data_IF_186439321879
#
_entry.id   IF_186439321879
#
_cell.length_a   1.000
_cell.length_b   1.000
_cell.length_c   1.000
_cell.angle_alpha   90.00
_cell.angle_beta   90.00
_cell.angle_gamma   90.00
#
_symmetry.space_group_name_H-M   'P 1'
#
loop_
_entity.id
_entity.type
_entity.pdbx_description
1 polymer ?
#
# COMPACT_ATOMS: atom_id res chain seq x y z
N UNK A 1 20.58 -3.51 -6.63
CA UNK A 1 19.36 -3.89 -5.42
C UNK A 1 18.29 -5.19 -6.02
N UNK A 2 17.73 -5.43 -7.13
CA UNK A 2 16.87 -6.31 -7.52
C UNK A 2 17.60 -7.91 -7.43
N UNK A 3 18.76 -7.64 -7.81
CA UNK A 3 19.16 -9.32 -8.03
C UNK A 3 19.31 -10.05 -6.98
N UNK A 4 19.64 -8.73 -5.58
CA UNK A 4 19.19 -9.73 -4.14
C UNK A 4 18.38 -10.49 -3.55
N UNK A 5 17.11 -10.00 -3.75
CA UNK A 5 15.75 -10.65 -3.72
C UNK A 5 14.86 -10.49 -5.35
N UNK A 6 15.31 -11.60 -5.85
CA UNK A 6 14.31 -11.82 -7.00
C UNK A 6 12.72 -12.32 -6.97
N UNK A 7 12.53 -12.87 -6.17
CA UNK A 7 11.25 -13.09 -5.17
C UNK A 7 10.17 -11.74 -4.62
N UNK A 8 10.77 -10.77 -4.17
CA UNK A 8 10.27 -9.35 -3.81
C UNK A 8 10.22 -8.45 -4.72
N UNK A 9 10.85 -8.45 -5.68
CA UNK A 9 11.05 -7.86 -7.08
C UNK A 9 10.01 -8.54 -7.75
N UNK A 10 9.65 -9.77 -8.07
CA UNK A 10 8.77 -10.35 -8.59
C UNK A 10 7.12 -9.76 -8.35
N UNK A 11 7.26 -10.27 -6.89
CA UNK A 11 5.82 -9.36 -6.36
C UNK A 11 5.83 -8.16 -6.46
N UNK A 12 6.41 -7.56 -6.21
CA UNK A 12 6.72 -5.73 -6.28
C UNK A 12 5.94 -5.42 -7.68
N UNK A 13 6.69 -5.99 -8.44
CA UNK A 13 6.31 -5.77 -9.83
C UNK A 13 4.93 -6.43 -10.20
N UNK A 14 4.72 -7.31 -9.86
CA UNK A 14 2.70 -7.96 -10.17
C UNK A 14 2.05 -7.36 -9.11
N UNK A 15 2.11 -6.73 -8.39
CA UNK A 15 1.52 -6.00 -7.08
C UNK A 15 1.28 -4.65 -7.70
N UNK A 16 2.37 -4.25 -8.20
CA UNK A 16 1.84 -3.08 -9.05
C UNK A 16 1.30 -2.68 -10.45
N UNK A 17 1.73 -3.82 -11.21
CA UNK A 17 0.81 -4.52 -12.16
C UNK A 17 -0.85 -4.20 -12.07
N UNK A 18 -1.01 -5.08 -10.92
CA UNK A 18 -2.55 -5.15 -10.62
C UNK A 18 -3.15 -3.62 -10.32
N UNK A 19 -2.24 -2.66 -9.15
CA UNK A 19 -2.35 -1.62 -8.88
C UNK A 19 -2.60 -0.82 -9.79
N UNK A 20 -1.91 -0.61 -11.10
CA UNK A 20 -2.55 -0.28 -12.61
C UNK A 20 -3.25 -0.60 -13.09
N UNK A 21 -3.55 -1.59 -12.96
CA UNK A 21 -4.57 -2.38 -14.08
C UNK A 21 -6.08 -1.67 -12.75
N UNK A 22 -6.40 -1.69 -11.58
CA UNK A 22 -7.22 -1.54 -11.10
C UNK A 22 -7.19 0.30 -11.16
N UNK A 23 -6.42 1.50 -11.24
CA UNK A 23 -6.73 2.75 -11.41
C UNK A 23 -6.80 2.69 -12.87
N UNK A 24 -6.32 2.72 -13.51
CA UNK A 24 -6.35 3.05 -14.52
C UNK A 24 -7.31 1.89 -15.26
N UNK A 25 -7.63 1.07 -15.31
CA UNK A 25 -8.94 0.16 -15.78
C UNK A 25 -10.62 1.23 -15.49
N UNK A 26 -11.61 0.51 -16.73
CA UNK A 26 -12.68 1.60 -16.63
C UNK A 26 -13.49 1.97 -15.56
N UNK A 27 -14.01 3.11 -14.83
CA UNK A 27 -14.30 3.81 -13.74
C UNK A 27 -15.87 2.77 -13.88
N UNK A 28 -15.86 2.14 -12.56
CA UNK A 28 -17.16 1.68 -11.76
C UNK A 28 -18.44 2.08 -12.57
N UNK A 29 -18.58 3.35 -12.70
CA UNK A 29 -19.67 3.95 -13.00
C UNK A 29 -20.44 3.69 -14.42
N UNK A 30 -19.81 3.20 -15.01
CA UNK A 30 -20.13 3.05 -16.82
C UNK A 30 -20.34 1.39 -16.96
N UNK A 31 -20.15 0.38 -15.86
CA UNK A 31 -20.21 -0.67 -16.03
C UNK A 31 -21.09 -1.19 -15.01
N UNK A 32 -22.21 -1.63 -15.08
CA UNK A 32 -22.78 -2.55 -14.59
C UNK A 32 -22.85 -3.15 -13.57
N UNK A 33 -21.25 -3.56 -12.82
CA UNK A 33 -21.00 -4.93 -12.45
C UNK A 33 -20.86 -4.17 -10.94
N UNK A 34 -20.97 -3.05 -10.59
CA UNK A 34 -21.12 -2.26 -8.92
C UNK A 34 -22.18 -2.27 -8.74
N UNK A 35 -23.62 -3.12 -8.67
CA UNK A 35 -24.78 -3.08 -8.63
C UNK A 35 -24.40 -3.60 -6.71
N UNK A 36 -23.56 -4.13 -6.94
CA UNK A 36 -23.53 -5.08 -4.78
C UNK A 36 -23.52 -3.53 -4.40
N UNK A 37 -22.10 -3.30 -4.43
CA UNK A 37 -21.45 -2.04 -3.66
C UNK A 37 -22.36 -0.58 -3.44
N UNK A 38 -23.19 -0.72 -4.61
CA UNK A 38 -24.13 0.02 -4.83
C UNK A 38 -25.24 -0.11 -3.82
N UNK A 39 -25.50 -1.70 -3.80
CA UNK A 39 -26.70 -1.96 -2.72
C UNK A 39 -26.29 -1.94 -1.15
N UNK A 40 -24.82 -2.29 -1.30
CA UNK A 40 -24.44 -2.12 0.09
C UNK A 40 -24.21 -0.71 0.71
N UNK A 41 -24.04 0.04 -0.01
CA UNK A 41 -23.59 1.81 0.38
C UNK A 41 -25.70 2.03 0.50
N UNK A 42 -26.45 1.72 -0.41
CA UNK A 42 -28.13 2.21 -0.38
C UNK A 42 -28.24 1.42 1.03
N UNK A 43 -27.52 0.33 1.26
CA UNK A 43 -28.32 0.01 2.81
C UNK A 43 -28.14 0.14 3.86
N UNK A 44 -26.73 1.08 4.03
CA UNK A 44 -26.11 1.67 5.06
C UNK A 44 -26.79 2.93 5.00
N UNK A 45 -27.09 3.55 4.09
CA UNK A 45 -27.42 4.87 4.31
C UNK A 45 -28.61 4.98 4.48
N UNK A 46 -29.65 4.10 4.04
CA UNK A 46 -30.59 3.70 5.35
C UNK A 46 -31.12 3.87 6.63
N UNK A 47 -29.51 4.07 7.02
CA UNK A 47 -29.06 4.54 9.17
C UNK A 47 -28.96 5.59 8.95
N UNK A 48 -29.33 6.65 9.35
CA UNK A 48 -28.66 8.40 9.73
C UNK A 48 -27.46 7.74 10.32
N UNK A 49 -26.89 6.95 11.23
CA UNK A 49 -25.83 6.77 11.61
C UNK A 49 -24.41 6.12 10.81
N UNK A 50 -25.15 5.85 9.77
CA UNK A 50 -23.58 5.19 8.47
C UNK A 50 -24.10 6.25 7.12
N UNK A 51 -24.93 7.06 7.34
CA UNK A 51 -24.69 8.02 6.63
C UNK A 51 -23.49 8.70 5.87
N UNK A 52 -22.36 9.03 6.61
CA UNK A 52 -21.18 8.85 6.66
C UNK A 52 -20.29 8.26 5.47
N UNK A 53 -20.77 6.57 5.38
CA UNK A 53 -20.05 5.57 4.29
C UNK A 53 -21.00 5.80 3.14
N UNK A 54 -20.38 7.49 2.58
CA UNK A 54 -20.06 7.57 1.21
C UNK A 54 -19.06 6.95 0.47
N UNK A 55 -19.86 6.50 -1.20
CA UNK A 55 -19.12 6.24 -2.27
C UNK A 55 -17.09 6.41 -2.36
N UNK A 56 -17.48 8.00 -1.86
CA UNK A 56 -15.84 8.67 -2.00
C UNK A 56 -15.38 8.40 -1.20
N UNK A 57 -15.70 8.50 0.09
CA UNK A 57 -15.14 8.05 1.44
C UNK A 57 -14.35 6.15 1.02
N UNK A 58 -15.12 5.60 1.00
CA UNK A 58 -15.01 4.07 0.80
C UNK A 58 -13.84 4.00 -0.32
N UNK A 59 -13.69 4.40 -1.48
CA UNK A 59 -13.15 4.83 -2.53
C UNK A 59 -11.66 5.29 -2.13
N UNK A 60 -11.79 6.44 -1.14
CA UNK A 60 -10.65 6.71 -0.27
C UNK A 60 -9.95 5.92 0.73
N UNK A 61 -10.60 5.62 1.23
CA UNK A 61 -9.95 4.53 1.96
C UNK A 61 -9.55 3.29 1.19
N UNK A 62 -10.03 2.44 0.42
CA UNK A 62 -9.61 1.95 -0.72
C UNK A 62 -8.20 1.95 -1.10
N UNK A 63 -8.45 3.49 -1.71
CA UNK A 63 -6.69 3.85 -2.22
C UNK A 63 -5.74 3.71 -1.06
N UNK A 64 -6.14 4.30 -0.03
CA UNK A 64 -4.98 4.04 1.36
C UNK A 64 -4.49 2.99 1.45
N UNK A 65 -5.53 2.16 1.41
CA UNK A 65 -5.31 0.55 1.74
C UNK A 65 -4.26 0.09 0.36
N UNK A 66 -4.82 0.40 -0.63
CA UNK A 66 -4.33 0.04 -1.78
C UNK A 66 -2.64 0.04 -1.96
N UNK A 67 -2.20 1.32 -1.49
CA UNK A 67 -0.97 1.82 -1.32
C UNK A 67 -0.16 1.63 -0.50
N UNK A 68 -0.74 0.61 1.08
CA UNK A 68 0.17 0.49 2.24
C UNK A 68 1.17 -0.81 1.63
N UNK A 69 0.72 -1.73 1.03
CA UNK A 69 1.50 -2.42 0.52
C UNK A 69 2.95 -2.17 -0.29
N UNK A 70 2.27 -1.24 -1.08
CA UNK A 70 3.80 -0.51 -2.09
C UNK A 70 4.52 0.34 -1.25
N UNK A 71 4.15 0.93 -0.22
CA UNK A 71 5.25 1.63 0.81
C UNK A 71 5.76 0.54 1.66
N UNK A 72 5.38 -0.44 1.93
CA UNK A 72 6.05 -1.53 2.58
C UNK A 72 7.17 -2.22 1.91
N UNK A 73 6.62 -3.05 0.32
CA UNK A 73 7.67 -3.48 -0.80
C UNK A 73 8.52 -2.50 -0.99
N UNK A 74 8.39 -1.25 -1.12
CA UNK A 74 9.52 -0.02 -1.71
C UNK A 74 10.70 0.13 -0.78
N UNK A 75 10.09 -0.12 0.52
CA UNK A 75 10.80 0.51 1.57
C UNK A 75 11.83 -1.06 1.75
N UNK A 76 11.36 -2.04 1.69
CA UNK A 76 11.89 -3.58 1.82
C UNK A 76 13.27 -3.69 0.49
N UNK A 77 12.93 -3.10 -0.93
CA UNK A 77 13.60 -3.27 -1.77
C UNK A 77 14.82 -2.48 -1.77
N UNK A 78 14.44 -1.00 -1.37
CA UNK A 78 15.47 0.45 -1.18
C UNK A 78 16.19 0.40 -0.46
N UNK A 79 15.82 -0.44 1.19
CA UNK A 79 16.25 -0.53 2.29
C UNK A 79 15.98 0.53 3.52
N UNK A 80 15.89 0.22 4.87
CA UNK A 80 15.30 1.17 5.73
C UNK A 80 16.87 2.62 5.72
N UNK A 81 17.65 2.23 5.10
CA UNK A 81 18.25 4.06 5.22
C UNK A 81 17.50 5.01 4.30
N UNK A 82 16.66 4.02 3.01
CA UNK A 82 16.15 4.80 2.15
C UNK A 82 14.65 5.07 2.58
N UNK A 83 14.11 4.74 3.55
CA UNK A 83 12.48 5.15 3.53
C UNK A 83 12.14 6.47 2.77
N UNK A 84 12.32 7.13 3.15
CA UNK A 84 12.17 8.76 2.08
C UNK A 84 11.84 8.87 0.69
N UNK A 85 13.06 7.54 0.32
CA UNK A 85 12.84 7.17 -1.50
C UNK A 85 11.84 6.47 -1.52
N UNK A 86 11.61 5.91 -0.59
CA UNK A 86 10.43 4.37 -1.02
C UNK A 86 8.81 5.47 -1.13
N UNK A 87 9.09 6.36 0.00
CA UNK A 87 7.72 7.54 -0.43
C UNK A 87 7.76 8.35 -1.30
N UNK A 88 9.42 9.26 -1.83
CA UNK A 88 9.31 9.55 -3.13
C UNK A 88 8.90 9.05 -3.87
N UNK A 89 9.56 7.52 -4.72
CA UNK A 89 9.05 6.77 -5.75
C UNK A 89 7.80 6.32 -4.89
N UNK A 90 6.99 6.43 -4.18
CA UNK A 90 5.39 5.68 -4.34
C UNK A 90 4.49 6.96 -4.52
N UNK A 91 4.92 8.39 -4.91
CA UNK A 91 4.47 9.61 -4.73
C UNK A 91 4.79 9.75 -6.02
N UNK A 92 5.68 9.65 -6.74
CA UNK A 92 6.03 9.69 -8.23
C UNK A 92 5.08 8.61 -9.04
N UNK A 93 4.56 7.37 -8.49
CA UNK A 93 3.88 6.64 -8.89
C UNK A 93 2.49 6.94 -9.10
N UNK A 94 2.12 7.76 -8.25
CA UNK A 94 0.76 8.03 -7.98
C UNK A 94 0.92 9.38 -9.10
N UNK A 95 1.43 10.21 -8.90
CA UNK A 95 1.53 11.44 -9.55
C UNK A 95 1.52 10.76 -11.43
N UNK A 96 2.38 9.91 -11.80
CA UNK A 96 2.33 9.01 -13.21
C UNK A 96 0.91 8.58 -13.15
N UNK A 97 0.52 7.91 -12.53
CA UNK A 97 -0.82 7.15 -12.79
C UNK A 97 -1.73 8.62 -13.03
N UNK A 98 -1.91 9.60 -12.11
CA UNK A 98 -2.72 10.78 -12.52
C UNK A 98 -2.52 11.37 -13.46
N UNK A 99 -1.36 11.51 -13.95
CA UNK A 99 -1.09 11.83 -15.65
C UNK A 99 -1.37 11.43 -16.70
N UNK A 100 -1.55 9.87 -16.10
CA UNK A 100 -1.65 9.44 -17.31
C UNK A 100 -4.03 9.00 -17.65
N UNK A 101 -4.56 8.95 -16.35
CA UNK A 101 -5.49 9.40 -16.32
C UNK A 101 -6.20 10.85 -17.38
N UNK A 102 -5.30 11.83 -17.33
CA UNK A 102 -5.38 12.28 -18.58
C UNK A 102 -6.01 12.38 -19.57
N UNK A 103 -5.30 11.25 -19.94
CA UNK A 103 -5.18 10.69 -21.38
C UNK A 103 -6.53 9.97 -21.97
N UNK A 104 -7.31 9.63 -20.43
CA UNK A 104 -8.55 8.48 -20.95
C UNK A 104 -9.79 9.22 -20.77
N UNK A 105 -10.38 9.32 -21.75
CA UNK A 105 -11.67 9.97 -22.14
C UNK A 105 -12.38 9.71 -20.97
N UNK A 106 -12.62 8.60 -20.14
CA UNK A 106 -13.58 8.33 -18.89
C UNK A 106 -13.23 8.22 -17.49
N UNK A 107 -11.83 9.13 -17.61
CA UNK A 107 -10.94 9.17 -16.20
C UNK A 107 -11.05 10.83 -16.27
N UNK A 108 -11.08 11.50 -14.90
CA UNK A 108 -10.90 12.29 -14.56
C UNK A 108 -9.51 12.48 -13.38
N UNK A 109 -8.50 13.32 -13.03
CA UNK A 109 -7.46 13.10 -12.15
C UNK A 109 -8.34 14.17 -11.22
N UNK A 110 -8.04 12.94 -9.82
CA UNK A 110 -8.42 13.50 -8.58
C UNK A 110 -7.50 13.95 -7.74
N UNK A 111 -7.58 14.98 -7.17
CA UNK A 111 -6.29 15.48 -5.73
C UNK A 111 -6.47 14.44 -4.72
N UNK A 112 -7.71 14.28 -4.60
CA UNK A 112 -7.49 13.56 -3.62
C UNK A 112 -7.41 11.87 -3.23
N UNK A 113 -7.28 11.64 -5.03
CA UNK A 113 -6.21 10.11 -4.94
C UNK A 113 -5.20 10.15 -4.78
N UNK A 114 -3.79 11.46 -4.59
CA UNK A 114 -2.94 11.58 -4.65
C UNK A 114 -2.49 11.24 -3.25
N UNK A 115 -3.39 12.18 -2.66
CA UNK A 115 -3.56 12.65 -0.74
C UNK A 115 -3.78 11.05 -0.87
N UNK A 116 -4.54 10.21 -1.21
CA UNK A 116 -4.89 8.82 -0.36
C UNK A 116 -3.94 7.89 -0.84
N UNK A 117 -3.42 7.82 -1.76
CA UNK A 117 -2.11 6.65 -2.25
C UNK A 117 -0.87 7.28 -1.46
N UNK A 118 -0.83 8.54 -1.35
CA UNK A 118 0.53 9.35 -0.77
C UNK A 118 0.14 8.79 0.73
N UNK A 119 -0.72 8.82 1.61
CA UNK A 119 -1.02 8.59 3.04
C UNK A 119 -0.96 7.27 2.77
N UNK A 120 -1.53 6.25 2.26
CA UNK A 120 -1.16 4.95 2.00
C UNK A 120 0.40 4.39 1.94
N UNK A 121 1.30 5.16 1.06
CA UNK A 121 2.23 4.90 1.61
C UNK A 121 3.23 5.25 1.89
N UNK A 122 2.79 6.33 3.03
CA UNK A 122 3.69 6.54 4.56
C UNK A 122 3.50 5.66 5.18
N UNK A 123 1.76 5.10 5.28
CA UNK A 123 1.49 4.36 5.83
C UNK A 123 2.00 2.82 6.05
N UNK A 124 2.43 2.29 4.71
CA UNK A 124 3.34 1.59 4.12
C UNK A 124 4.54 1.29 4.73
N UNK A 125 5.20 2.77 4.65
CA UNK A 125 6.45 2.68 5.42
C UNK A 125 7.14 2.38 6.73
N UNK A 126 6.08 3.09 7.33
CA UNK A 126 5.98 3.15 8.68
C UNK A 126 5.19 1.79 8.85
N UNK A 127 4.84 0.88 8.53
CA UNK A 127 4.46 -0.57 8.84
C UNK A 127 6.06 -1.01 8.70
N UNK A 128 6.11 -1.00 7.47
CA UNK A 128 7.30 -1.56 6.96
C UNK A 128 9.13 -1.50 8.25
N UNK A 129 8.95 -0.39 8.52
CA UNK A 129 9.98 0.33 9.62
C UNK A 129 9.70 -0.73 10.56
N UNK A 130 8.60 -0.35 11.39
CA UNK A 130 8.08 -1.05 12.91
C UNK A 130 8.39 -2.52 12.37
N UNK A 131 7.86 -2.94 11.82
CA UNK A 131 8.22 -4.66 11.41
C UNK A 131 9.43 -5.49 11.24
N UNK A 132 10.22 -4.50 10.23
CA UNK A 132 12.01 -4.83 10.47
C UNK A 132 12.32 -4.69 11.48
N UNK A 133 11.80 -3.46 12.45
CA UNK A 133 12.68 -3.50 13.78
C UNK A 133 12.54 -4.09 14.75
N UNK A 134 11.11 -4.70 15.06
CA UNK A 134 10.93 -6.08 15.58
C UNK A 134 11.68 -7.25 15.65
N UNK A 135 11.88 -7.29 14.40
CA UNK A 135 12.70 -8.64 13.49
C UNK A 135 14.26 -8.44 14.23
N UNK A 136 14.79 -7.33 14.25
CA UNK A 136 16.15 -6.53 14.45
C UNK A 136 16.22 -7.11 16.41
N UNK A 137 15.35 -6.65 17.21
CA UNK A 137 14.95 -6.78 18.64
C UNK A 137 14.66 -8.43 18.73
N UNK A 138 14.35 -9.25 18.10
CA UNK A 138 13.86 -10.62 18.77
C UNK A 138 15.23 -11.20 18.14
N UNK A 139 16.32 -11.26 17.34
CA UNK A 139 17.21 -12.22 16.79
C UNK A 139 18.28 -11.79 18.05
N UNK A 140 18.25 -10.75 18.46
CA UNK A 140 19.45 -10.63 19.73
C UNK A 140 18.77 -11.48 20.68
N UNK A 141 18.06 -11.92 21.20
CA UNK A 141 18.15 -12.84 22.24
C UNK A 141 18.09 -14.36 22.30
N UNK A 142 18.62 -15.19 21.25
CA UNK A 142 19.38 -16.04 21.53
C UNK A 142 20.79 -16.55 21.58
N UNK A 143 21.52 -16.00 22.07
CA UNK A 143 23.07 -15.69 21.47
C UNK A 143 23.45 -15.98 23.50
N UNK A 144 22.54 -15.52 24.25
CA UNK A 144 23.35 -15.55 25.16
C UNK A 144 23.53 -16.48 26.62
N UNK A 145 22.72 -17.38 25.93
CA UNK A 145 22.22 -19.15 26.89
C UNK A 145 24.30 -20.47 26.14
N UNK A 146 24.59 -19.97 25.40
CA UNK A 146 25.10 -20.75 25.26
C UNK A 146 26.93 -20.72 25.33
N UNK A 147 27.15 -20.18 26.24
CA UNK A 147 28.33 -19.79 27.17
C UNK A 147 28.37 -20.51 28.82
N UNK A 148 27.93 -21.62 28.45
CA UNK A 148 28.05 -22.19 30.23
C UNK A 148 29.60 -22.11 30.05
N UNK A 149 30.31 -22.07 31.75
CA UNK A 149 31.70 -22.49 31.35
C UNK A 149 31.58 -23.69 32.13
N UNK A 150 32.15 -24.41 31.26
CA UNK A 150 32.38 -25.67 32.03
C UNK A 150 33.77 -25.53 32.11
N UNK A 151 34.27 -25.32 33.41
CA UNK A 151 35.31 -25.36 34.24
C UNK A 151 35.15 -26.31 35.67
N UNK A 152 36.42 -26.81 36.13
CA UNK A 152 36.59 -27.86 37.25
C UNK A 152 36.06 -29.19 36.74
N UNK A 153 36.99 -30.26 37.17
CA UNK A 153 38.04 -30.44 37.71
C UNK A 153 38.89 -31.47 37.15
#
# INVERSE_FOLDING_TARGET
MLHRHPVLSLVTLAYLAFVGWVTLGPQPLDSGNNELLLRALRFFNRHDSTDWITYGRVEFAANIAMFIPIGVFLLLLLGRRFWWLAIVVAVLLTGSIEFTQQFLPTRVPDVRDLVANGSGAVLGVIVGLVLTAFKLVRREEPRSRRVAPTYSR
#
